data_IF_132225144864
#
_entry.id   IF_132225144864
#
_cell.length_a   1.000
_cell.length_b   1.000
_cell.length_c   1.000
_cell.angle_alpha   90.00
_cell.angle_beta   90.00
_cell.angle_gamma   90.00
#
_symmetry.space_group_name_H-M   'P 1'
#
loop_
_entity.id
_entity.type
_entity.pdbx_description
1 polymer ?
#
# COMPACT_ATOMS: atom_id res chain seq x y z
N UNK A 1 -9.48 0.87 -19.42
CA UNK A 1 -9.33 1.35 -17.74
C UNK A 1 -8.22 0.50 -17.06
N UNK A 2 -7.05 0.86 -16.69
CA UNK A 2 -5.67 -0.05 -16.43
C UNK A 2 -6.54 -1.01 -15.36
N UNK A 3 -6.58 -2.24 -15.58
CA UNK A 3 -6.61 -2.89 -14.25
C UNK A 3 -5.80 -2.99 -13.38
N UNK A 4 -5.87 -2.46 -11.94
CA UNK A 4 -5.62 -2.42 -10.55
C UNK A 4 -5.07 -3.44 -9.68
N UNK A 5 -4.27 -4.41 -9.46
CA UNK A 5 -4.38 -5.09 -8.14
C UNK A 5 -3.26 -4.87 -7.39
N UNK A 6 -3.59 -4.87 -5.90
CA UNK A 6 -3.05 -5.33 -4.58
C UNK A 6 -2.83 -6.15 -4.17
N UNK A 7 -1.80 -6.88 -3.56
CA UNK A 7 -1.61 -8.51 -2.97
C UNK A 7 -0.78 -7.89 -1.51
N UNK A 8 -0.52 -8.36 -0.84
CA UNK A 8 -0.41 -8.37 0.56
C UNK A 8 0.20 -9.56 1.77
N UNK A 9 1.28 -9.76 1.22
CA UNK A 9 2.36 -10.83 1.92
C UNK A 9 2.99 -10.84 3.46
N UNK A 10 2.71 -11.55 3.84
CA UNK A 10 3.32 -11.67 5.18
C UNK A 10 4.93 -12.49 4.88
N UNK A 11 5.84 -11.48 5.04
CA UNK A 11 7.40 -12.07 4.65
C UNK A 11 7.46 -13.28 5.83
N UNK A 12 7.30 -13.69 6.97
CA UNK A 12 7.93 -14.54 8.08
C UNK A 12 7.46 -16.19 7.56
N UNK A 13 6.23 -16.11 6.72
CA UNK A 13 5.76 -17.03 6.67
C UNK A 13 6.35 -17.62 5.10
N UNK A 14 6.26 -17.02 4.00
CA UNK A 14 5.73 -17.30 2.50
C UNK A 14 7.04 -16.45 1.90
N UNK A 15 7.08 -17.26 0.34
CA UNK A 15 7.83 -16.38 -0.45
C UNK A 15 7.50 -15.93 -0.90
N UNK A 16 7.70 -14.12 -1.23
CA UNK A 16 7.09 -13.24 -1.98
C UNK A 16 6.41 -13.90 -3.36
N UNK A 17 7.00 -14.88 -4.19
CA UNK A 17 6.25 -15.48 -5.32
C UNK A 17 4.98 -16.42 -4.81
N UNK A 18 5.25 -17.08 -3.94
CA UNK A 18 4.29 -18.14 -3.82
C UNK A 18 3.35 -16.79 -3.25
N UNK A 19 2.89 -15.90 -2.52
CA UNK A 19 2.21 -15.01 -1.96
C UNK A 19 1.25 -14.72 -3.67
N UNK A 20 2.30 -14.35 -4.53
CA UNK A 20 1.25 -13.62 -5.61
C UNK A 20 0.71 -14.93 -6.22
N UNK A 21 1.23 -15.69 -6.54
CA UNK A 21 0.72 -17.16 -7.30
C UNK A 21 -0.68 -17.28 -6.47
N UNK A 22 -0.66 -17.72 -5.08
CA UNK A 22 -1.91 -17.95 -4.55
C UNK A 22 -3.07 -17.08 -4.89
N UNK A 23 -3.03 -15.93 -4.92
CA UNK A 23 -4.09 -14.77 -5.01
C UNK A 23 -4.38 -14.70 -6.41
N UNK A 24 -3.23 -14.53 -7.45
CA UNK A 24 -3.57 -14.27 -8.79
C UNK A 24 -3.91 -15.88 -9.45
N UNK A 25 -3.32 -16.90 -9.51
CA UNK A 25 -3.73 -18.29 -9.78
C UNK A 25 -2.50 -18.37 -10.84
N UNK A 26 -2.57 -19.82 -11.14
CA UNK A 26 -1.44 -20.16 -12.79
C UNK A 26 -1.49 -19.36 -13.85
N UNK A 27 -2.86 -19.77 -14.76
CA UNK A 27 -3.57 -19.57 -15.26
C UNK A 27 -3.24 -17.41 -15.89
N UNK A 28 -3.00 -16.85 -14.81
CA UNK A 28 -3.51 -15.33 -15.08
C UNK A 28 -1.60 -15.02 -15.08
N UNK A 29 -1.05 -15.80 -14.93
CA UNK A 29 0.46 -15.59 -14.56
C UNK A 29 1.73 -16.27 -16.20
N UNK A 30 0.30 -16.99 -16.47
CA UNK A 30 0.96 -17.91 -17.99
C UNK A 30 0.65 -17.06 -18.95
N UNK A 31 0.41 -15.97 -19.28
CA UNK A 31 -0.04 -15.22 -20.01
C UNK A 31 1.17 -13.85 -20.30
N UNK A 32 2.39 -14.11 -19.22
CA UNK A 32 3.58 -13.16 -18.70
C UNK A 32 4.60 -12.61 -20.06
N UNK A 33 5.11 -11.96 -20.51
CA UNK A 33 6.29 -11.89 -21.18
C UNK A 33 7.53 -11.72 -20.33
N UNK A 34 8.55 -12.01 -21.73
CA UNK A 34 10.11 -12.78 -21.19
C UNK A 34 10.62 -10.97 -21.04
N UNK A 35 10.09 -10.07 -21.28
CA UNK A 35 10.46 -8.54 -21.35
C UNK A 35 10.67 -7.78 -19.62
N UNK A 36 10.96 -6.82 -19.64
CA UNK A 36 11.10 -6.01 -18.58
C UNK A 36 10.64 -6.59 -16.90
N UNK A 37 10.79 -6.11 -15.70
CA UNK A 37 10.73 -6.30 -14.43
C UNK A 37 8.93 -6.84 -14.45
N UNK A 38 8.55 -8.03 -15.33
CA UNK A 38 7.25 -8.50 -15.00
C UNK A 38 7.07 -9.31 -14.27
N UNK A 39 5.71 -9.61 -13.50
CA UNK A 39 5.20 -9.96 -12.47
C UNK A 39 6.06 -11.81 -12.35
N UNK A 40 6.31 -12.27 -13.49
CA UNK A 40 6.87 -13.99 -14.23
C UNK A 40 8.00 -14.08 -13.97
N UNK A 41 8.81 -12.92 -14.08
CA UNK A 41 10.43 -12.72 -13.62
C UNK A 41 10.79 -13.32 -12.45
N UNK A 42 10.20 -14.45 -11.35
CA UNK A 42 10.54 -15.65 -10.83
C UNK A 42 12.34 -14.88 -10.02
N UNK A 43 13.44 -14.57 -10.79
CA UNK A 43 14.94 -14.02 -9.86
C UNK A 43 14.48 -12.71 -9.63
N UNK A 44 13.84 -11.69 -10.65
CA UNK A 44 12.88 -10.45 -9.74
C UNK A 44 12.64 -10.71 -8.63
N UNK A 45 11.79 -11.27 -8.43
CA UNK A 45 10.84 -11.33 -7.32
C UNK A 45 11.74 -11.96 -6.18
N UNK A 46 12.72 -12.78 -6.05
CA UNK A 46 13.26 -13.47 -5.30
C UNK A 46 14.25 -12.59 -4.72
N UNK A 47 14.78 -11.70 -5.92
CA UNK A 47 15.89 -10.88 -5.16
C UNK A 47 15.42 -10.11 -4.77
N UNK A 48 13.77 -8.98 -4.67
CA UNK A 48 13.32 -8.48 -3.69
C UNK A 48 13.20 -9.25 -2.75
N UNK A 49 12.45 -10.46 -2.73
CA UNK A 49 12.25 -10.93 -1.60
C UNK A 49 13.22 -11.34 -0.59
N UNK A 50 14.43 -11.88 -1.30
CA UNK A 50 15.73 -11.67 -0.50
C UNK A 50 16.45 -10.85 0.06
N UNK A 51 16.67 -9.85 -1.09
CA UNK A 51 17.40 -8.70 -0.05
C UNK A 51 16.39 -7.79 0.76
N UNK A 52 14.83 -7.90 0.93
CA UNK A 52 14.24 -7.16 2.06
C UNK A 52 14.59 -7.99 2.95
N UNK A 53 14.11 -9.09 3.00
CA UNK A 53 14.60 -10.41 3.95
C UNK A 53 16.04 -10.51 5.06
N UNK A 54 16.46 -10.03 3.96
CA UNK A 54 18.15 -10.23 4.35
C UNK A 54 18.52 -8.91 5.24
N UNK A 55 18.13 -7.56 4.51
CA UNK A 55 18.36 -6.57 5.16
C UNK A 55 17.27 -5.76 6.41
N UNK A 56 16.62 -6.79 6.63
CA UNK A 56 15.75 -6.69 7.84
C UNK A 56 15.87 -7.61 8.63
N UNK A 57 16.17 -8.76 8.41
CA UNK A 57 16.76 -9.55 9.11
C UNK A 57 17.82 -9.40 9.82
N UNK A 58 18.90 -8.89 9.18
CA UNK A 58 20.17 -7.66 10.25
C UNK A 58 19.48 -7.22 10.52
N UNK A 59 18.38 -6.46 11.15
CA UNK A 59 17.64 -5.00 12.25
C UNK A 59 16.82 -6.22 12.58
N UNK A 60 17.01 -7.81 12.69
CA UNK A 60 15.40 -8.22 13.90
C UNK A 60 15.76 -7.78 15.09
N UNK A 61 16.44 -7.13 16.12
CA UNK A 61 16.79 -7.24 17.34
C UNK A 61 15.35 -6.22 17.65
N UNK A 62 14.57 -5.57 16.68
CA UNK A 62 14.07 -4.10 16.60
C UNK A 62 12.17 -4.09 15.34
N UNK A 63 12.29 -4.93 14.59
CA UNK A 63 11.35 -4.97 13.59
C UNK A 63 10.95 -6.37 13.62
N UNK A 64 9.19 -6.18 14.16
CA UNK A 64 8.57 -7.67 14.09
C UNK A 64 8.30 -7.83 12.16
N UNK A 65 8.57 -8.89 12.13
CA UNK A 65 8.40 -9.08 10.29
C UNK A 65 7.43 -8.46 9.77
N UNK A 66 7.80 -7.66 8.87
CA UNK A 66 7.23 -6.86 7.89
C UNK A 66 6.15 -7.56 6.90
N UNK A 67 4.91 -6.99 7.03
CA UNK A 67 3.94 -7.20 5.77
C UNK A 67 4.85 -6.42 4.35
N UNK A 68 4.22 -6.74 3.18
CA UNK A 68 4.78 -6.58 1.74
C UNK A 68 3.37 -6.15 1.47
N UNK A 69 2.91 -5.17 0.55
CA UNK A 69 1.98 -4.99 -0.26
C UNK A 69 2.73 -4.54 -1.47
N UNK A 70 2.42 -5.00 -2.74
CA UNK A 70 2.33 -4.94 -3.98
C UNK A 70 1.38 -4.60 -4.74
N UNK A 71 1.49 -3.52 -5.24
CA UNK A 71 0.49 -3.10 -6.11
C UNK A 71 1.63 -3.80 -7.70
N UNK A 72 0.90 -4.25 -8.38
CA UNK A 72 0.66 -4.51 -9.79
C UNK A 72 -0.71 -4.01 -10.89
N UNK A 73 -0.09 -3.22 -11.89
CA UNK A 73 -1.02 -2.77 -12.81
C UNK A 73 -0.41 -3.35 -14.24
N UNK A 74 -1.65 -3.31 -15.06
CA UNK A 74 -1.79 -3.67 -16.09
C UNK A 74 -1.92 -2.77 -17.69
N UNK A 75 -0.30 -2.71 -18.17
CA UNK A 75 0.26 -2.04 -19.22
C UNK A 75 -0.79 -1.73 -20.95
N UNK A 76 -0.44 -1.14 -21.30
CA UNK A 76 -1.19 -0.86 -22.44
C UNK A 76 -0.70 -2.15 -23.47
N UNK A 77 0.42 -2.98 -22.71
CA UNK A 77 0.54 -4.10 -24.10
C UNK A 77 0.21 -4.86 -23.40
N UNK A 78 -0.94 -5.32 -22.17
CA UNK A 78 -1.37 -6.23 -21.60
C UNK A 78 -0.73 -7.17 -20.65
N UNK A 79 0.64 -6.30 -20.29
CA UNK A 79 1.55 -6.85 -19.82
C UNK A 79 1.32 -6.73 -18.05
N UNK A 80 0.97 -7.49 -17.04
CA UNK A 80 1.78 -7.43 -15.55
C UNK A 80 2.49 -6.88 -15.18
N UNK A 81 2.95 -5.47 -14.46
CA UNK A 81 3.71 -4.88 -13.86
C UNK A 81 3.48 -4.35 -12.77
N UNK A 82 4.72 -4.67 -11.66
CA UNK A 82 5.14 -3.90 -10.37
C UNK A 82 5.40 -2.61 -10.75
N UNK A 83 4.14 -1.79 -10.28
CA UNK A 83 4.21 -0.15 -10.10
C UNK A 83 4.52 -0.15 -8.27
N UNK A 84 4.59 -0.81 -7.97
CA UNK A 84 4.94 -0.11 -6.43
C UNK A 84 5.00 -1.19 -5.24
N UNK A 85 5.70 -0.99 -4.38
CA UNK A 85 6.28 -1.95 -3.34
C UNK A 85 6.25 -0.73 -1.77
N UNK A 86 5.29 -1.83 -1.31
CA UNK A 86 5.09 -0.87 0.18
C UNK A 86 5.45 -1.61 1.04
N UNK A 87 6.19 -1.52 2.53
CA UNK A 87 6.81 -2.43 3.53
C UNK A 87 5.67 -1.48 4.23
N UNK A 88 4.71 -2.60 4.88
CA UNK A 88 3.85 -2.50 6.13
C UNK A 88 4.48 -3.04 7.35
N UNK A 89 4.72 -2.13 8.21
CA UNK A 89 5.67 -2.30 9.66
C UNK A 89 4.66 -2.33 10.60
N UNK A 90 4.20 -3.15 11.38
CA UNK A 90 3.46 -3.29 12.63
C UNK A 90 4.19 -2.78 14.08
N UNK A 91 4.51 -1.71 14.31
CA UNK A 91 5.23 -0.52 15.09
C UNK A 91 4.49 0.68 15.79
N UNK A 92 4.23 0.93 16.93
CA UNK A 92 4.21 2.04 17.46
C UNK A 92 5.56 2.77 17.60
N UNK A 93 6.46 2.34 16.99
CA UNK A 93 7.60 3.04 17.18
C UNK A 93 7.77 4.94 16.82
N UNK A 94 8.18 5.65 17.37
CA UNK A 94 8.64 7.02 16.94
C UNK A 94 10.12 6.95 17.23
N UNK A 95 10.59 6.56 16.21
CA UNK A 95 12.23 6.55 16.13
C UNK A 95 12.85 6.73 15.08
N UNK A 96 12.56 8.15 14.49
CA UNK A 96 13.69 8.21 13.33
C UNK A 96 14.84 7.40 12.61
N UNK A 97 15.50 6.47 13.43
CA UNK A 97 16.38 5.67 13.49
C UNK A 97 15.50 4.44 12.21
N UNK A 98 14.42 3.70 12.90
CA UNK A 98 14.05 2.67 12.41
C UNK A 98 13.40 2.97 10.60
N UNK A 99 12.75 4.27 10.48
CA UNK A 99 12.47 4.75 9.31
C UNK A 99 13.47 4.87 8.41
N UNK A 100 14.85 5.39 8.66
CA UNK A 100 16.17 5.47 8.29
C UNK A 100 16.13 4.49 7.79
N UNK A 101 16.46 3.59 8.55
CA UNK A 101 17.32 2.02 8.42
C UNK A 101 16.19 1.74 7.63
N UNK A 102 15.11 1.33 7.54
CA UNK A 102 13.90 0.41 6.18
C UNK A 102 13.91 1.31 4.91
N UNK A 103 14.81 2.80 5.03
CA UNK A 103 14.78 3.48 3.83
C UNK A 103 16.16 3.10 3.19
N UNK A 104 17.39 2.81 3.91
CA UNK A 104 18.66 2.32 3.65
C UNK A 104 18.11 0.76 2.99
N UNK A 105 17.55 -0.08 3.57
CA UNK A 105 17.14 -1.18 2.89
C UNK A 105 16.52 -1.11 1.41
N UNK A 106 15.37 -0.26 1.65
CA UNK A 106 14.69 -0.09 0.42
C UNK A 106 15.89 0.53 -0.68
N UNK A 107 16.56 1.62 -0.50
CA UNK A 107 17.95 1.82 -1.28
C UNK A 107 18.87 0.89 -1.56
N UNK A 108 18.88 -0.22 -0.55
CA UNK A 108 19.77 -1.15 -0.96
C UNK A 108 19.06 -2.28 -2.07
N UNK A 109 17.78 -2.36 -2.04
CA UNK A 109 17.06 -3.54 -2.56
C UNK A 109 17.18 -3.00 -4.06
N UNK A 110 16.65 -1.43 -4.26
CA UNK A 110 16.56 -0.70 -5.70
C UNK A 110 17.91 -1.05 -6.09
N UNK A 111 19.22 -0.77 -5.97
CA UNK A 111 20.66 -0.80 -6.30
C UNK A 111 21.12 -2.65 -6.25
N UNK A 112 20.44 -3.67 -5.38
CA UNK A 112 20.70 -4.65 -5.62
C UNK A 112 20.26 -5.55 -6.95
N UNK A 113 19.09 -5.46 -6.48
CA UNK A 113 17.75 -6.22 -7.44
C UNK A 113 17.50 -5.20 -9.15
N UNK A 114 18.42 -4.16 -9.32
CA UNK A 114 18.44 -3.22 -10.42
C UNK A 114 16.26 -2.82 -10.75
N UNK A 115 16.07 -1.82 -9.65
CA UNK A 115 14.50 -1.95 -9.66
C UNK A 115 14.70 -0.63 -10.73
N UNK A 116 13.78 -0.74 -11.68
CA UNK A 116 13.60 0.84 -12.17
C UNK A 116 12.95 1.85 -11.53
N UNK A 117 13.38 2.52 -12.21
CA UNK A 117 13.45 4.47 -11.36
C UNK A 117 11.74 4.26 -11.23
N UNK A 118 10.89 4.31 -11.85
CA UNK A 118 9.79 4.01 -11.99
C UNK A 118 9.10 3.27 -10.95
N UNK A 119 9.46 2.68 -10.56
CA UNK A 119 8.89 1.52 -9.43
C UNK A 119 8.89 2.51 -8.32
N UNK A 120 7.68 2.54 -7.39
CA UNK A 120 7.26 3.28 -6.79
C UNK A 120 8.17 1.98 -5.15
N UNK A 121 9.13 2.40 -4.08
CA UNK A 121 9.05 1.72 -2.90
C UNK A 121 8.89 3.02 -1.83
N UNK A 122 7.69 2.14 -0.67
CA UNK A 122 7.39 3.32 -0.28
C UNK A 122 7.22 2.47 1.60
N UNK A 123 7.34 3.02 2.51
CA UNK A 123 6.87 2.41 4.09
C UNK A 123 5.72 2.57 4.36
N UNK A 124 4.83 2.05 4.81
CA UNK A 124 3.32 2.10 5.65
C UNK A 124 3.47 1.47 6.96
N UNK A 125 3.27 2.62 7.76
CA UNK A 125 2.57 2.20 9.31
C UNK A 125 1.71 1.45 9.10
N UNK A 126 1.14 0.44 9.66
CA UNK A 126 -0.06 -0.29 10.22
C UNK A 126 -0.71 0.81 11.16
N UNK A 127 -0.35 1.46 11.88
CA UNK A 127 -1.53 2.63 12.90
C UNK A 127 -1.56 3.63 11.70
N UNK A 128 -0.89 3.75 10.53
CA UNK A 128 -1.55 4.99 9.74
C UNK A 128 -2.41 4.24 8.87
N UNK A 129 -2.40 3.21 8.45
CA UNK A 129 -3.06 2.46 7.78
C UNK A 129 -4.52 1.95 8.18
N UNK A 130 -4.46 1.42 9.47
CA UNK A 130 -5.93 1.65 10.33
C UNK A 130 -6.54 3.03 10.80
N UNK A 131 -5.86 4.19 11.28
CA UNK A 131 -6.25 5.94 10.79
C UNK A 131 -6.72 5.84 9.60
N UNK A 132 -5.78 5.47 8.76
CA UNK A 132 -6.93 6.13 6.93
C UNK A 132 -7.57 5.63 6.64
N UNK A 133 -7.85 3.95 7.44
CA UNK A 133 -9.11 3.32 7.21
C UNK A 133 -10.17 3.77 7.85
N UNK A 134 -9.91 4.39 9.48
CA UNK A 134 -10.64 4.80 10.04
C UNK A 134 -11.41 5.90 9.39
N UNK A 135 -10.53 6.73 9.48
CA UNK A 135 -10.79 8.55 8.71
C UNK A 135 -11.67 8.51 7.02
N UNK A 136 -10.92 6.87 6.40
CA UNK A 136 -11.84 7.40 5.08
C UNK A 136 -13.61 6.77 5.08
N UNK A 137 -13.41 5.44 6.48
CA UNK A 137 -14.95 5.62 6.99
C UNK A 137 -15.65 6.77 7.39
N UNK A 138 -15.11 7.57 8.21
CA UNK A 138 -15.57 8.88 8.29
C UNK A 138 -15.76 9.74 7.53
N UNK A 139 -15.13 10.17 6.75
CA UNK A 139 -15.30 11.26 5.24
C UNK A 139 -16.42 10.19 4.89
N UNK A 140 -16.50 9.51 4.22
CA UNK A 140 -18.07 8.44 3.38
C UNK A 140 -19.04 8.56 4.76
N UNK A 141 -19.01 8.53 5.72
CA UNK A 141 -20.61 9.01 6.89
C UNK A 141 -20.96 10.33 6.62
N UNK A 142 -19.69 11.46 7.05
CA UNK A 142 -19.68 12.42 6.60
C UNK A 142 -20.32 13.32 5.18
N UNK A 143 -19.94 12.74 3.83
CA UNK A 143 -20.21 12.67 3.04
C UNK A 143 -22.04 11.97 2.65
N UNK A 144 -22.48 10.94 3.30
CA UNK A 144 -23.72 10.57 2.94
C UNK A 144 -24.30 11.99 3.93
N UNK A 145 -24.26 12.01 5.40
CA UNK A 145 -24.88 12.97 5.96
C UNK A 145 -24.71 14.64 5.23
N UNK A 146 -23.69 14.91 4.64
CA UNK A 146 -24.31 16.09 3.75
C UNK A 146 -25.27 16.02 2.88
N UNK A 147 -25.28 14.58 1.48
CA UNK A 147 -26.14 14.39 0.66
C UNK A 147 -27.40 14.15 1.27
N UNK A 148 -27.72 13.77 2.85
CA UNK A 148 -29.10 13.65 2.98
C UNK A 148 -29.36 14.94 3.43
N UNK A 149 -28.57 16.38 4.31
CA UNK A 149 -29.31 17.33 4.22
C UNK A 149 -29.20 18.48 3.11
N UNK A 150 -28.02 17.88 2.13
CA UNK A 150 -28.83 18.77 0.55
C UNK A 150 -30.06 17.98 0.00
N UNK A 151 -30.30 16.80 0.28
CA UNK A 151 -31.75 16.26 -0.52
C UNK A 151 -33.19 16.67 0.30
N UNK A 152 -32.74 17.12 1.74
CA UNK A 152 -33.80 16.98 2.87
C UNK A 152 -33.94 18.40 2.87
N UNK A 153 -35.08 19.10 3.03
CA UNK A 153 -35.27 20.68 2.54
C UNK A 153 -35.35 20.95 3.99
N UNK A 154 -36.01 20.12 4.94
CA UNK A 154 -36.16 20.65 6.22
C UNK A 154 -35.00 20.83 6.94
N UNK A 155 -34.12 19.45 6.48
CA UNK A 155 -32.89 19.69 7.25
C UNK A 155 -31.94 21.38 7.06
N UNK A 156 -31.99 21.46 5.49
CA UNK A 156 -31.08 22.17 5.22
C UNK A 156 -31.51 23.62 6.08
N UNK A 157 -33.10 23.75 6.32
CA UNK A 157 -33.51 25.32 6.92
C UNK A 157 -33.14 25.17 8.50
N UNK A 158 -33.00 23.74 8.77
CA UNK A 158 -32.49 23.89 10.49
C UNK A 158 -31.18 24.10 10.40
N UNK A 159 -30.40 23.76 9.55
CA UNK A 159 -28.65 23.62 10.14
C UNK A 159 -28.54 25.06 9.28
N UNK A 160 -28.91 26.12 8.45
CA UNK A 160 -29.31 27.59 8.58
C UNK A 160 -29.74 28.00 9.81
N UNK A 161 -30.77 27.93 10.36
CA UNK A 161 -30.61 28.85 11.82
C UNK A 161 -30.17 28.65 12.48
N UNK A 162 -29.23 27.46 13.17
CA UNK A 162 -28.24 27.00 13.77
C UNK A 162 -27.10 28.02 13.54
N UNK A 163 -26.76 28.17 11.70
CA UNK A 163 -25.53 28.64 11.66
C UNK A 163 -25.75 29.92 12.00
N UNK A 164 -26.77 30.39 11.81
CA UNK A 164 -27.37 32.05 11.62
C UNK A 164 -27.51 32.01 13.54
N UNK A 165 -27.69 31.48 14.23
CA UNK A 165 -27.46 31.53 15.85
C UNK A 165 -26.06 31.58 16.05
N UNK A 166 -25.02 30.74 15.63
CA UNK A 166 -23.83 30.89 16.39
C UNK A 166 -23.07 32.17 15.63
N UNK A 167 -23.87 32.49 14.32
CA UNK A 167 -22.86 33.86 13.86
C UNK A 167 -23.43 35.06 14.75
N UNK A 168 -24.95 34.81 15.12
CA UNK A 168 -25.43 36.37 16.42
C UNK A 168 -24.83 35.69 17.60
N UNK A 169 -24.54 34.94 18.18
CA UNK A 169 -23.71 34.55 19.36
C UNK A 169 -22.19 34.93 19.73
N UNK A 170 -21.83 35.85 18.46
CA UNK A 170 -20.36 36.73 18.69
C UNK A 170 -20.67 37.93 18.94
#
# INVERSE_FOLDING_TARGET
>A
MSDEKIFECNLNDTNLFNCILNEVGEKDLSLLSDSAPSLSNKTYINCINASLVNCLKNNKEELEYPQVQLQIIKDESEEWLINQINIIVNTQFDDNLIIERINQCLKFVKKACKIDESIQLSIIHSEIKENLKYYKLKLNEVNQLLQEVKNDKSKKVELFSLFKNIANNK
#
